data_IF_954159790300
#
_entry.id   IF_954159790300
#
_cell.length_a   1.000
_cell.length_b   1.000
_cell.length_c   1.000
_cell.angle_alpha   90.00
_cell.angle_beta   90.00
_cell.angle_gamma   90.00
#
_symmetry.space_group_name_H-M   'P 1'
#
loop_
_entity.id
_entity.type
_entity.pdbx_description
1 polymer ?
#
# COMPACT_ATOMS: atom_id res chain seq x y z
N UNK A 1 6.72 -19.63 9.62
CA UNK A 1 6.63 -20.18 7.64
C UNK A 1 7.58 -19.20 7.43
N UNK A 2 8.69 -20.52 5.96
CA UNK A 2 9.49 -19.69 5.69
C UNK A 2 8.92 -18.39 4.81
N UNK A 3 9.96 -17.38 4.81
CA UNK A 3 9.19 -15.76 4.35
C UNK A 3 9.24 -16.38 2.56
N UNK A 4 8.22 -15.65 2.10
CA UNK A 4 7.99 -15.70 0.72
C UNK A 4 8.96 -15.50 -0.39
N UNK A 5 9.99 -14.79 0.75
CA UNK A 5 11.33 -14.23 -0.57
C UNK A 5 12.20 -15.47 -0.21
N UNK A 6 12.18 -16.15 0.63
CA UNK A 6 13.00 -17.39 1.17
C UNK A 6 13.00 -18.41 -0.09
N UNK A 7 11.55 -18.49 -0.29
CA UNK A 7 10.83 -19.33 -1.80
C UNK A 7 11.42 -19.07 -2.88
N UNK A 8 11.35 -17.79 -3.12
CA UNK A 8 12.08 -16.87 -4.38
C UNK A 8 13.18 -17.24 -4.68
N UNK A 9 14.27 -16.90 -3.65
CA UNK A 9 15.32 -17.20 -3.54
C UNK A 9 16.16 -18.50 -4.11
N UNK A 10 15.34 -19.40 -3.74
CA UNK A 10 15.61 -21.08 -3.82
C UNK A 10 15.01 -21.13 -5.09
N UNK A 11 14.24 -20.69 -5.26
CA UNK A 11 13.55 -21.15 -6.78
C UNK A 11 14.87 -20.22 -7.77
N UNK A 12 15.05 -18.99 -7.19
CA UNK A 12 16.04 -18.21 -8.37
C UNK A 12 17.40 -18.88 -8.43
N UNK A 13 17.93 -19.87 -7.05
CA UNK A 13 19.22 -20.21 -7.07
C UNK A 13 18.65 -21.73 -7.89
N UNK A 14 17.89 -22.85 -7.91
CA UNK A 14 17.66 -24.09 -8.62
C UNK A 14 17.86 -23.77 -9.90
N UNK A 15 17.13 -22.34 -10.90
CA UNK A 15 17.30 -21.78 -11.72
C UNK A 15 18.07 -21.88 -12.35
N UNK A 16 19.17 -21.06 -11.35
CA UNK A 16 20.47 -20.67 -11.66
C UNK A 16 21.72 -21.93 -11.86
N UNK A 17 21.41 -23.32 -11.02
CA UNK A 17 22.24 -24.52 -10.99
C UNK A 17 21.57 -25.12 -12.44
N UNK A 18 20.20 -25.07 -12.77
CA UNK A 18 19.52 -25.80 -14.24
C UNK A 18 20.43 -24.61 -15.12
N UNK A 19 20.71 -23.26 -15.47
CA UNK A 19 21.59 -22.94 -16.08
C UNK A 19 23.08 -23.31 -16.92
N UNK A 20 23.84 -23.41 -15.09
CA UNK A 20 24.92 -23.89 -15.41
C UNK A 20 24.74 -25.24 -15.50
N UNK A 21 24.17 -26.11 -15.22
CA UNK A 21 24.27 -27.26 -16.10
C UNK A 21 24.10 -27.48 -17.57
N UNK A 22 23.13 -26.92 -18.26
CA UNK A 22 22.50 -26.63 -19.28
C UNK A 22 23.78 -25.61 -20.68
N UNK A 23 24.60 -25.03 -19.65
CA UNK A 23 25.91 -24.18 -19.99
C UNK A 23 26.98 -25.19 -20.05
N UNK A 24 26.85 -26.05 -19.24
CA UNK A 24 28.16 -26.71 -19.46
C UNK A 24 27.75 -28.17 -20.24
N UNK A 25 26.31 -28.64 -20.62
CA UNK A 25 26.40 -29.42 -21.41
C UNK A 25 26.14 -29.18 -22.89
N UNK A 26 25.92 -27.49 -23.03
CA UNK A 26 26.12 -26.56 -24.29
C UNK A 26 27.95 -26.79 -24.72
N UNK A 27 28.44 -26.90 -23.78
CA UNK A 27 30.34 -26.65 -24.22
C UNK A 27 30.39 -27.82 -24.26
N UNK A 28 30.15 -29.10 -23.87
CA UNK A 28 30.55 -30.39 -24.52
C UNK A 28 30.23 -30.59 -25.39
N UNK A 29 28.96 -30.22 -26.18
CA UNK A 29 28.95 -30.68 -27.35
C UNK A 29 28.56 -29.83 -28.43
N UNK A 30 28.86 -28.30 -27.90
CA UNK A 30 29.79 -27.96 -28.80
C UNK A 30 31.55 -27.79 -29.39
N UNK A 31 31.79 -28.75 -28.75
CA UNK A 31 33.21 -29.18 -29.01
C UNK A 31 33.42 -30.23 -29.88
N UNK A 32 32.08 -31.19 -29.24
CA UNK A 32 31.88 -32.61 -30.23
C UNK A 32 31.36 -32.41 -31.46
N UNK A 33 30.79 -31.18 -31.89
CA UNK A 33 29.93 -31.52 -33.49
C UNK A 33 31.33 -30.13 -33.74
N UNK A 34 31.98 -29.27 -33.97
CA UNK A 34 33.16 -28.75 -34.28
C UNK A 34 34.11 -29.92 -34.36
N UNK A 35 34.23 -30.59 -34.12
CA UNK A 35 35.20 -32.14 -34.46
C UNK A 35 34.92 -32.39 -34.88
N UNK A 36 33.05 -32.98 -35.19
CA UNK A 36 32.86 -33.73 -36.04
C UNK A 36 32.08 -33.47 -37.42
N UNK A 37 31.76 -31.86 -37.73
CA UNK A 37 31.78 -31.12 -38.53
C UNK A 37 33.65 -31.15 -39.41
N UNK A 38 34.07 -31.22 -38.77
CA UNK A 38 35.71 -31.51 -39.32
C UNK A 38 35.85 -32.62 -40.14
N UNK A 39 35.47 -33.70 -39.53
CA UNK A 39 35.58 -35.42 -39.90
C UNK A 39 34.56 -35.72 -40.64
N UNK A 40 32.75 -35.93 -40.51
CA UNK A 40 32.12 -36.51 -41.35
C UNK A 40 31.21 -35.37 -41.79
N UNK A 41 31.23 -34.19 -41.99
CA UNK A 41 30.18 -33.51 -42.80
C UNK A 41 28.83 -33.57 -42.05
N UNK A 42 28.24 -34.31 -43.12
CA UNK A 42 26.47 -34.72 -43.15
C UNK A 42 25.94 -35.29 -41.72
N UNK A 43 26.92 -36.22 -41.77
CA UNK A 43 26.72 -36.96 -40.13
C UNK A 43 26.41 -35.76 -38.93
N UNK A 44 27.21 -34.60 -39.00
CA UNK A 44 27.06 -33.83 -37.94
C UNK A 44 25.47 -33.49 -37.38
N UNK A 45 24.48 -33.18 -38.35
CA UNK A 45 23.38 -32.88 -38.49
C UNK A 45 22.39 -33.05 -37.17
N UNK A 46 22.31 -34.50 -36.67
CA UNK A 46 21.72 -34.72 -35.17
C UNK A 46 22.32 -34.22 -33.98
N UNK A 47 23.51 -33.85 -34.64
CA UNK A 47 24.39 -33.16 -33.22
C UNK A 47 24.40 -31.88 -33.32
N UNK A 48 24.03 -30.91 -34.27
CA UNK A 48 23.51 -29.88 -34.62
C UNK A 48 22.37 -29.09 -33.76
N UNK A 49 21.59 -30.09 -33.66
CA UNK A 49 19.82 -30.00 -33.69
C UNK A 49 19.93 -29.97 -32.03
N UNK A 50 20.77 -31.12 -31.47
CA UNK A 50 21.00 -30.93 -29.99
C UNK A 50 22.29 -29.94 -29.24
N UNK A 51 22.93 -29.23 -29.90
CA UNK A 51 23.53 -28.01 -29.47
C UNK A 51 22.56 -26.87 -29.47
N UNK A 52 21.96 -26.93 -30.90
CA UNK A 52 20.46 -25.54 -30.25
C UNK A 52 19.86 -26.05 -29.38
N UNK A 53 18.84 -27.64 -29.27
CA UNK A 53 18.35 -27.78 -27.77
C UNK A 53 18.68 -27.24 -26.68
N UNK A 54 20.15 -27.27 -26.40
CA UNK A 54 20.51 -26.88 -25.46
C UNK A 54 21.26 -25.20 -24.86
N UNK A 55 21.60 -24.75 -26.37
CA UNK A 55 21.26 -23.47 -26.24
C UNK A 55 19.78 -22.67 -25.90
N UNK A 56 18.98 -22.98 -27.22
CA UNK A 56 17.71 -22.16 -26.29
C UNK A 56 16.63 -23.17 -25.11
N UNK A 57 17.67 -23.68 -24.66
CA UNK A 57 16.54 -24.39 -23.35
C UNK A 57 17.44 -23.07 -22.06
N UNK A 58 19.19 -23.46 -22.19
CA UNK A 58 20.01 -22.14 -21.64
C UNK A 58 19.24 -20.44 -21.47
N UNK A 59 18.83 -20.35 -22.57
CA UNK A 59 18.78 -18.62 -23.16
C UNK A 59 17.39 -18.76 -22.42
N UNK A 60 16.54 -19.18 -22.64
CA UNK A 60 15.08 -19.35 -21.80
C UNK A 60 15.19 -19.06 -20.38
N UNK A 61 15.66 -20.46 -19.89
CA UNK A 61 16.22 -20.49 -18.15
C UNK A 61 16.61 -18.79 -18.05
N UNK A 62 18.17 -18.55 -18.34
CA UNK A 62 18.20 -17.27 -18.38
C UNK A 62 17.93 -16.05 -18.46
N UNK A 63 16.55 -15.95 -19.35
CA UNK A 63 15.56 -15.27 -19.35
C UNK A 63 14.52 -15.27 -17.97
N UNK A 64 14.01 -16.30 -17.67
CA UNK A 64 13.35 -16.88 -16.58
C UNK A 64 13.94 -16.09 -15.18
N UNK A 65 15.38 -16.37 -15.42
CA UNK A 65 16.13 -15.70 -14.09
C UNK A 65 16.50 -14.47 -13.47
N UNK A 66 16.68 -13.28 -15.08
CA UNK A 66 16.72 -12.02 -15.15
C UNK A 66 15.09 -11.95 -14.88
N UNK A 67 14.19 -12.46 -15.04
CA UNK A 67 12.99 -11.87 -14.91
C UNK A 67 12.35 -11.87 -13.42
N UNK A 68 13.06 -13.20 -12.94
CA UNK A 68 12.98 -13.61 -11.35
C UNK A 68 13.87 -12.59 -10.44
N UNK A 69 14.58 -11.91 -10.71
CA UNK A 69 15.35 -10.97 -10.47
C UNK A 69 14.88 -9.66 -10.58
N UNK A 70 14.60 -9.35 -11.28
CA UNK A 70 13.50 -7.86 -11.50
C UNK A 70 12.26 -7.94 -10.62
N UNK A 71 11.55 -9.18 -10.48
CA UNK A 71 10.43 -9.66 -9.28
C UNK A 71 11.08 -9.06 -7.57
N UNK A 72 12.27 -9.85 -7.43
CA UNK A 72 13.27 -9.62 -6.64
C UNK A 72 13.54 -8.42 -5.82
N UNK A 73 13.49 -7.27 -7.12
CA UNK A 73 13.41 -5.91 -6.68
C UNK A 73 12.42 -4.80 -5.86
N UNK A 74 11.03 -5.95 -6.10
CA UNK A 74 10.07 -5.11 -5.51
C UNK A 74 10.02 -5.44 -3.95
N UNK A 75 10.57 -6.55 -3.69
CA UNK A 75 11.09 -6.72 -1.97
C UNK A 75 11.90 -5.40 -1.02
N UNK A 76 12.21 -4.31 -1.89
CA UNK A 76 12.64 -3.18 -1.33
C UNK A 76 11.84 -1.77 -1.35
N UNK A 77 10.24 -2.08 -2.05
CA UNK A 77 9.75 -1.11 -2.32
C UNK A 77 8.63 -0.87 -1.56
N UNK A 78 8.43 -0.40 -0.17
CA UNK A 78 7.80 -0.38 1.06
C UNK A 78 6.63 -0.96 0.53
N UNK A 79 5.37 -0.08 -0.67
CA UNK A 79 3.97 -0.06 -0.43
C UNK A 79 4.01 -1.98 -1.36
N UNK A 80 4.98 -2.35 -1.89
CA UNK A 80 4.60 -3.85 -2.60
C UNK A 80 4.80 -5.00 -1.42
N UNK A 81 5.94 -4.48 -0.75
CA UNK A 81 6.08 -5.36 0.84
C UNK A 81 4.59 -5.71 1.32
N UNK A 82 4.29 -4.37 2.14
CA UNK A 82 2.70 -4.02 2.48
C UNK A 82 1.43 -4.63 1.60
N UNK A 83 1.49 -4.77 0.49
CA UNK A 83 0.55 -5.64 -0.42
C UNK A 83 0.88 -6.65 -0.25
N UNK A 84 2.28 -7.46 -0.48
CA UNK A 84 2.31 -8.94 -0.39
C UNK A 84 2.02 -9.67 1.22
N UNK A 85 2.28 -8.42 2.12
CA UNK A 85 1.83 -8.62 3.44
C UNK A 85 0.65 -8.86 4.26
N UNK A 86 -0.11 -8.52 3.35
CA UNK A 86 -1.52 -8.18 3.17
C UNK A 86 -2.04 -9.30 2.75
N UNK A 87 -1.84 -9.81 1.44
CA UNK A 87 -2.41 -10.75 0.62
C UNK A 87 -1.76 -12.47 1.09
N UNK A 88 -0.80 -12.19 2.05
CA UNK A 88 0.08 -13.53 3.04
C UNK A 88 -1.07 -13.69 4.25
N UNK A 89 -1.57 -12.17 4.82
CA UNK A 89 -2.17 -12.75 6.11
C UNK A 89 -3.62 -12.85 6.06
N UNK A 90 -3.93 -12.79 4.64
CA UNK A 90 -5.60 -12.64 3.57
C UNK A 90 -5.80 -14.10 3.10
N UNK A 91 -4.46 -15.16 3.03
CA UNK A 91 -4.51 -16.39 2.22
C UNK A 91 -5.81 -16.92 2.70
N UNK A 92 -5.64 -17.43 3.27
CA UNK A 92 -6.91 -18.44 3.54
C UNK A 92 -8.00 -18.18 3.19
N UNK A 93 -8.68 -16.81 4.05
CA UNK A 93 -10.36 -16.21 3.10
C UNK A 93 -10.26 -15.87 1.81
N UNK A 94 -9.12 -15.58 1.38
CA UNK A 94 -8.80 -15.45 -0.10
C UNK A 94 -9.04 -17.23 -0.83
N UNK A 95 -8.32 -18.05 0.02
CA UNK A 95 -8.38 -19.26 -0.69
C UNK A 95 -10.01 -20.02 -0.61
N UNK A 96 -10.34 -19.76 0.71
CA UNK A 96 -11.85 -20.12 0.97
C UNK A 96 -12.71 -19.72 -0.15
N UNK A 97 -12.77 -18.29 -0.31
CA UNK A 97 -13.22 -17.35 -1.48
C UNK A 97 -13.15 -17.99 -2.75
N UNK A 98 -11.83 -18.14 -2.94
CA UNK A 98 -11.72 -18.58 -4.37
C UNK A 98 -12.30 -20.19 -5.14
N UNK A 99 -12.35 -20.56 -3.85
CA UNK A 99 -12.93 -21.62 -3.97
C UNK A 99 -14.30 -21.83 -3.96
N UNK A 100 -15.54 -21.14 -3.22
CA UNK A 100 -16.29 -20.67 -3.69
C UNK A 100 -16.73 -20.21 -5.37
N UNK A 101 -15.61 -19.16 -5.99
CA UNK A 101 -16.06 -18.57 -6.73
C UNK A 101 -15.63 -19.51 -8.11
N UNK A 102 -14.68 -20.56 -7.97
CA UNK A 102 -14.91 -21.84 -9.08
C UNK A 102 -15.73 -22.67 -8.82
N UNK A 103 -16.28 -23.21 -8.27
CA UNK A 103 -17.54 -23.75 -8.29
C UNK A 103 -18.08 -23.23 -9.16
N UNK A 104 -18.92 -21.90 -8.84
CA UNK A 104 -19.65 -20.91 -9.51
C UNK A 104 -19.49 -20.61 -10.93
N UNK A 105 -18.01 -20.80 -11.60
CA UNK A 105 -17.35 -20.68 -12.69
C UNK A 105 -18.09 -21.84 -13.15
N UNK A 106 -17.33 -22.89 -12.31
CA UNK A 106 -17.74 -24.44 -13.30
C UNK A 106 -19.48 -24.43 -13.91
N UNK A 107 -20.30 -24.05 -12.88
CA UNK A 107 -21.38 -24.01 -12.97
C UNK A 107 -21.67 -23.04 -14.14
N UNK A 108 -21.54 -21.87 -14.26
CA UNK A 108 -22.06 -21.44 -15.39
C UNK A 108 -21.19 -21.80 -16.90
N UNK A 109 -19.83 -22.44 -16.84
CA UNK A 109 -19.20 -22.99 -17.97
C UNK A 109 -20.05 -24.18 -18.61
N UNK A 110 -20.37 -25.15 -17.76
CA UNK A 110 -21.39 -26.05 -17.75
C UNK A 110 -22.67 -25.97 -18.05
N UNK A 111 -23.40 -25.09 -17.85
CA UNK A 111 -24.50 -24.01 -19.00
C UNK A 111 -24.14 -23.69 -19.56
N UNK A 112 -23.05 -22.82 -19.84
CA UNK A 112 -22.47 -22.54 -21.61
C UNK A 112 -22.46 -23.67 -22.20
N UNK A 113 -21.89 -24.35 -22.28
CA UNK A 113 -21.36 -25.84 -22.72
C UNK A 113 -22.79 -26.75 -23.43
N UNK A 114 -23.73 -26.37 -22.18
CA UNK A 114 -25.17 -27.27 -22.85
C UNK A 114 -26.57 -26.38 -23.97
N UNK A 115 -26.08 -25.08 -23.61
CA UNK A 115 -26.93 -23.78 -24.13
C UNK A 115 -26.25 -23.55 -25.38
N UNK A 116 -24.54 -23.34 -25.43
CA UNK A 116 -23.58 -22.99 -26.81
C UNK A 116 -22.79 -23.55 -27.25
N UNK A 117 -23.36 -25.16 -26.89
CA UNK A 117 -21.88 -26.13 -27.22
C UNK A 117 -22.18 -26.74 -28.55
N UNK A 118 -23.04 -26.94 -28.78
CA UNK A 118 -23.81 -26.42 -30.91
C UNK A 118 -23.20 -25.34 -31.47
N UNK A 119 -23.08 -24.45 -31.12
CA UNK A 119 -23.51 -23.05 -31.74
C UNK A 119 -22.20 -22.38 -31.69
N UNK A 120 -21.43 -22.70 -30.90
CA UNK A 120 -20.27 -21.34 -30.98
C UNK A 120 -18.81 -22.47 -30.50
N UNK A 121 -18.05 -22.46 -31.31
CA UNK A 121 -17.02 -23.52 -31.02
C UNK A 121 -15.88 -22.99 -29.52
N UNK A 122 -16.03 -21.89 -29.03
CA UNK A 122 -15.72 -21.60 -27.98
C UNK A 122 -16.54 -22.52 -26.68
N UNK A 123 -17.61 -22.93 -26.63
CA UNK A 123 -18.37 -23.40 -25.70
C UNK A 123 -18.56 -25.29 -26.00
N UNK A 124 -17.72 -25.96 -27.25
CA UNK A 124 -17.63 -26.65 -28.15
C UNK A 124 -17.42 -28.32 -26.59
N UNK A 125 -16.56 -28.04 -26.16
CA UNK A 125 -16.36 -28.86 -24.60
C UNK A 125 -15.98 -27.50 -23.39
N UNK A 126 -16.44 -29.11 -22.28
CA UNK A 126 -16.56 -28.24 -20.99
C UNK A 126 -14.94 -27.44 -20.80
N UNK A 127 -14.02 -28.08 -21.22
CA UNK A 127 -12.57 -27.22 -21.06
C UNK A 127 -12.43 -25.70 -21.63
N UNK A 128 -12.79 -26.05 -22.72
CA UNK A 128 -13.02 -24.55 -23.79
C UNK A 128 -14.30 -23.56 -23.04
N UNK A 129 -15.23 -24.37 -22.91
CA UNK A 129 -16.16 -23.51 -22.18
C UNK A 129 -16.09 -23.32 -20.75
N UNK A 130 -14.49 -23.52 -20.10
CA UNK A 130 -14.05 -22.79 -18.82
C UNK A 130 -13.20 -22.00 -19.15
N UNK A 131 -12.42 -22.04 -20.36
CA UNK A 131 -11.90 -20.74 -20.65
C UNK A 131 -12.64 -19.89 -21.52
N UNK A 132 -13.79 -20.70 -22.34
CA UNK A 132 -14.22 -18.81 -22.47
C UNK A 132 -14.98 -18.42 -21.32
N UNK A 133 -15.63 -18.82 -20.48
CA UNK A 133 -16.03 -17.78 -18.82
C UNK A 133 -15.17 -16.98 -18.63
N UNK A 134 -14.27 -17.97 -18.42
CA UNK A 134 -12.66 -16.85 -18.20
C UNK A 134 -12.10 -15.43 -18.86
N UNK A 135 -12.04 -15.85 -20.05
CA UNK A 135 -12.52 -14.49 -20.98
C UNK A 135 -13.17 -13.70 -21.04
N UNK A 136 -14.74 -14.23 -20.80
CA UNK A 136 -15.35 -13.42 -20.63
C UNK A 136 -15.12 -12.56 -19.26
N UNK A 137 -14.63 -13.14 -17.74
CA UNK A 137 -14.41 -12.69 -17.20
C UNK A 137 -13.11 -11.17 -17.09
N UNK A 138 -12.46 -11.72 -18.29
CA UNK A 138 -11.03 -10.84 -18.23
C UNK A 138 -11.48 -9.43 -19.68
N UNK A 139 -13.21 -9.95 -19.94
CA UNK A 139 -13.50 -8.66 -21.29
C UNK A 139 -13.04 -9.11 -22.43
N UNK A 140 -12.49 -10.23 -22.60
CA UNK A 140 -12.00 -10.06 -24.30
C UNK A 140 -13.01 -11.07 -25.00
N UNK A 141 -14.16 -11.65 -24.78
CA UNK A 141 -15.42 -12.07 -25.25
C UNK A 141 -16.27 -11.30 -25.63
N UNK A 142 -16.76 -10.59 -26.63
CA UNK A 142 -17.71 -9.62 -27.03
C UNK A 142 -19.00 -10.14 -26.96
N UNK A 143 -20.26 -9.64 -26.90
CA UNK A 143 -22.03 -9.82 -26.74
C UNK A 143 -22.36 -10.67 -28.00
N UNK A 144 -21.50 -10.06 -29.28
CA UNK A 144 -21.79 -11.14 -30.57
C UNK A 144 -21.99 -12.37 -30.76
N UNK A 145 -20.95 -12.99 -30.18
CA UNK A 145 -21.25 -14.43 -30.39
C UNK A 145 -22.84 -15.07 -29.35
N UNK A 146 -23.33 -14.80 -28.12
CA UNK A 146 -23.89 -14.80 -27.89
C UNK A 146 -25.54 -14.50 -28.49
N UNK A 147 -25.41 -13.04 -28.81
CA UNK A 147 -26.48 -12.43 -29.70
C UNK A 147 -26.85 -13.31 -31.14
N UNK A 148 -25.69 -13.77 -31.70
CA UNK A 148 -25.91 -14.82 -33.21
C UNK A 148 -26.36 -16.34 -32.48
N UNK A 149 -26.00 -16.70 -31.26
CA UNK A 149 -26.39 -18.15 -30.86
C UNK A 149 -27.67 -17.85 -30.63
N UNK A 150 -28.80 -17.25 -29.83
CA UNK A 150 -29.96 -17.16 -29.04
C UNK A 150 -30.34 -15.45 -29.25
N UNK A 151 -31.47 -15.31 -29.52
CA UNK A 151 -31.73 -13.56 -29.48
C UNK A 151 -32.28 -12.78 -28.12
N UNK A 152 -32.02 -13.84 -27.20
CA UNK A 152 -33.24 -13.40 -25.54
C UNK A 152 -32.04 -14.62 -24.95
N UNK A 153 -31.65 -15.36 -24.93
CA UNK A 153 -30.93 -16.52 -24.17
C UNK A 153 -29.49 -16.18 -23.89
N UNK A 154 -28.74 -15.81 -24.96
CA UNK A 154 -27.60 -15.07 -25.14
C UNK A 154 -27.18 -13.90 -24.14
N UNK A 155 -27.57 -13.16 -24.95
CA UNK A 155 -27.79 -11.51 -23.97
C UNK A 155 -27.74 -11.66 -22.32
N UNK A 156 -28.84 -12.84 -22.08
CA UNK A 156 -29.05 -12.65 -21.09
C UNK A 156 -28.29 -13.60 -19.62
N UNK A 157 -27.75 -14.77 -20.43
CA UNK A 157 -26.45 -15.33 -19.78
C UNK A 157 -25.53 -14.52 -19.76
N UNK A 158 -25.17 -13.60 -20.84
CA UNK A 158 -24.03 -13.27 -20.40
C UNK A 158 -24.41 -11.96 -20.02
N UNK A 159 -25.08 -11.09 -19.51
CA UNK A 159 -25.63 -9.92 -18.70
C UNK A 159 -25.76 -10.56 -17.33
N UNK A 160 -25.88 -11.82 -16.84
CA UNK A 160 -26.35 -12.56 -15.63
C UNK A 160 -24.63 -12.62 -15.27
N UNK A 161 -23.79 -13.92 -16.11
CA UNK A 161 -22.50 -13.85 -15.64
C UNK A 161 -21.62 -12.55 -15.91
N UNK A 162 -21.85 -11.84 -16.45
CA UNK A 162 -20.74 -9.84 -16.09
C UNK A 162 -21.47 -9.76 -14.79
N UNK A 163 -23.06 -9.65 -14.52
CA UNK A 163 -23.30 -9.60 -12.59
C UNK A 163 -22.89 -10.25 -12.10
N UNK A 164 -22.60 -11.55 -12.12
CA UNK A 164 -22.20 -12.16 -11.04
C UNK A 164 -20.71 -12.23 -10.75
N UNK A 165 -19.93 -12.07 -11.90
CA UNK A 165 -18.12 -11.24 -11.69
C UNK A 165 -18.21 -10.60 -11.04
N UNK A 166 -18.64 -9.66 -11.05
CA UNK A 166 -18.16 -7.74 -10.52
C UNK A 166 -19.26 -7.96 -9.14
N UNK A 167 -20.50 -8.75 -9.07
CA UNK A 167 -20.95 -8.53 -7.73
C UNK A 167 -20.77 -9.76 -6.88
N UNK A 168 -20.21 -10.72 -7.38
CA UNK A 168 -20.38 -11.64 -6.36
C UNK A 168 -18.97 -11.83 -6.49
N UNK A 169 -18.07 -11.96 -7.78
CA UNK A 169 -16.40 -12.25 -7.29
C UNK A 169 -15.74 -11.04 -6.90
N UNK A 170 -15.62 -9.90 -8.05
CA UNK A 170 -15.14 -8.67 -7.67
C UNK A 170 -14.82 -8.12 -6.49
N UNK A 171 -16.19 -7.71 -5.77
CA UNK A 171 -16.76 -6.75 -4.87
C UNK A 171 -16.10 -7.21 -3.55
N UNK A 172 -16.28 -8.90 -3.55
CA UNK A 172 -15.80 -9.51 -2.22
C UNK A 172 -14.66 -9.74 -2.34
N UNK A 173 -13.87 -9.97 -3.40
CA UNK A 173 -12.34 -9.97 -3.52
C UNK A 173 -12.11 -9.03 -2.89
N UNK A 174 -12.30 -7.87 -3.36
CA UNK A 174 -12.16 -6.18 -3.02
C UNK A 174 -12.05 -6.03 -1.48
N UNK A 175 -13.17 -6.46 -0.72
CA UNK A 175 -13.51 -6.42 0.63
C UNK A 175 -12.54 -7.14 1.47
N UNK A 176 -12.28 -8.35 0.93
CA UNK A 176 -11.34 -9.44 1.98
C UNK A 176 -9.77 -8.70 2.25
N UNK A 177 -9.49 -8.18 1.09
CA UNK A 177 -8.77 -7.15 0.74
C UNK A 177 -8.17 -6.19 1.37
N UNK A 178 -9.15 -5.41 0.90
CA UNK A 178 -9.01 -3.93 1.63
C UNK A 178 -8.91 -3.76 3.44
N UNK A 179 -9.92 -4.66 3.71
CA UNK A 179 -9.88 -5.18 5.41
C UNK A 179 -8.87 -5.68 5.72
N UNK A 180 -8.06 -6.18 5.37
CA UNK A 180 -6.45 -7.35 5.75
C UNK A 180 -5.57 -5.95 5.33
N UNK A 181 -5.70 -5.18 4.71
CA UNK A 181 -4.42 -4.00 3.81
C UNK A 181 -4.57 -2.95 5.17
N UNK A 182 -6.16 -2.85 5.79
CA UNK A 182 -5.90 -1.64 6.70
C UNK A 182 -5.42 -2.01 7.80
N UNK A 183 -5.60 -3.47 8.09
CA UNK A 183 -4.75 -3.76 9.45
C UNK A 183 -3.33 -4.04 9.43
N UNK A 184 -2.41 -4.20 8.40
CA UNK A 184 -1.19 -4.16 8.19
C UNK A 184 -0.48 -2.95 8.19
N UNK A 185 -1.31 -1.90 7.39
CA UNK A 185 -1.35 -0.69 7.48
C UNK A 185 -1.39 -0.20 9.16
N UNK A 186 -1.79 -0.74 9.62
CA UNK A 186 -2.02 -0.45 11.17
C UNK A 186 -0.86 -0.67 11.80
N UNK A 187 -0.50 -1.96 11.93
CA UNK A 187 0.81 -2.45 12.54
C UNK A 187 1.86 -2.37 11.74
N UNK A 188 2.16 -1.66 10.89
CA UNK A 188 3.67 -1.21 10.16
C UNK A 188 3.36 0.10 10.91
N UNK A 189 2.55 0.76 10.94
CA UNK A 189 2.53 2.47 11.63
C UNK A 189 2.62 2.13 13.31
N UNK A 190 1.95 1.19 13.61
CA UNK A 190 2.96 1.20 15.21
C UNK A 190 4.16 0.51 15.52
N UNK A 191 4.58 0.38 14.45
CA UNK A 191 6.43 -0.45 14.26
C UNK A 191 7.28 0.50 14.39
N UNK A 192 6.41 1.58 13.50
CA UNK A 192 7.54 2.68 12.87
C UNK A 192 7.61 3.83 13.96
N UNK A 193 6.25 3.91 14.65
CA UNK A 193 6.50 4.74 16.02
C UNK A 193 7.07 4.04 17.18
N UNK A 194 7.65 2.40 17.19
CA UNK A 194 7.84 2.44 18.51
C UNK A 194 9.40 2.19 17.86
N UNK A 195 9.65 2.54 16.50
CA UNK A 195 10.89 1.94 15.79
C UNK A 195 11.50 3.59 15.82
N UNK A 196 11.29 4.59 16.28
CA UNK A 196 11.62 6.23 16.56
C UNK A 196 12.95 6.01 16.81
N UNK A 197 14.10 5.22 15.52
CA UNK A 197 15.59 5.89 15.57
C UNK A 197 16.05 7.62 15.93
N UNK A 198 14.44 8.17 15.12
CA UNK A 198 14.86 9.68 15.99
C UNK A 198 14.70 10.07 17.09
N UNK A 199 14.19 9.15 17.84
CA UNK A 199 13.99 9.63 19.59
C UNK A 199 15.36 8.59 19.99
N UNK A 200 15.98 7.44 19.87
CA UNK A 200 17.13 7.06 19.98
C UNK A 200 18.31 7.67 19.50
N UNK A 201 18.42 8.05 18.80
CA UNK A 201 19.40 9.08 18.11
C UNK A 201 19.50 10.69 18.99
N UNK A 202 18.12 11.03 19.15
CA UNK A 202 18.02 12.56 19.84
C UNK A 202 18.30 11.83 21.24
N UNK A 203 18.03 10.99 21.63
CA UNK A 203 18.45 10.71 23.17
C UNK A 203 19.66 10.61 23.20
N UNK A 204 20.71 9.89 22.10
CA UNK A 204 21.87 9.08 22.17
C UNK A 204 22.99 10.88 22.16
N UNK A 205 22.24 11.97 21.17
CA UNK A 205 22.79 13.13 20.78
C UNK A 205 22.98 14.21 21.85
N UNK A 206 21.44 13.72 22.76
CA UNK A 206 21.69 14.56 23.72
C UNK A 206 22.20 14.27 25.65
N UNK A 207 22.64 12.94 24.99
CA UNK A 207 23.49 12.24 26.10
C UNK A 207 25.03 12.28 25.70
N UNK A 208 25.25 12.41 24.54
CA UNK A 208 26.68 12.99 24.24
C UNK A 208 27.22 14.40 24.20
N UNK A 209 26.03 15.32 24.67
CA UNK A 209 25.87 16.56 24.19
C UNK A 209 26.46 16.85 25.77
N UNK A 210 25.65 16.10 26.39
CA UNK A 210 25.67 16.43 28.18
C UNK A 210 27.15 16.06 28.63
N UNK A 211 27.30 14.71 28.31
CA UNK A 211 28.84 14.42 28.58
C UNK A 211 29.65 15.64 28.05
N UNK A 212 29.59 16.31 26.83
CA UNK A 212 30.70 17.65 26.26
C UNK A 212 30.45 18.91 27.63
N UNK A 213 29.76 18.38 28.31
CA UNK A 213 29.03 19.78 29.39
C UNK A 213 28.12 20.78 28.59
N UNK A 214 27.40 20.54 27.03
CA UNK A 214 26.72 21.28 26.37
C UNK A 214 25.29 21.41 27.46
N UNK A 215 25.11 22.59 27.92
CA UNK A 215 23.66 22.68 28.68
C UNK A 215 22.33 22.77 27.61
N UNK A 216 21.68 21.76 26.73
CA UNK A 216 20.55 21.76 25.98
C UNK A 216 19.43 21.84 26.93
N UNK A 217 18.53 22.78 26.55
CA UNK A 217 17.30 23.10 27.72
C UNK A 217 16.33 21.93 27.71
N UNK A 218 15.77 21.89 28.64
CA UNK A 218 14.75 20.69 29.04
C UNK A 218 13.67 20.94 27.82
N UNK A 219 13.18 19.68 26.94
CA UNK A 219 11.99 19.79 26.16
C UNK A 219 10.94 19.78 26.41
N UNK A 220 10.55 19.90 27.50
CA UNK A 220 8.89 20.07 27.94
C UNK A 220 8.26 21.19 26.86
N UNK A 221 7.56 20.70 25.95
CA UNK A 221 6.84 21.71 24.70
C UNK A 221 5.79 22.60 25.47
N UNK A 222 6.01 22.51 27.08
CA UNK A 222 4.79 23.71 27.99
C UNK A 222 5.97 24.95 27.71
N UNK A 223 7.22 24.26 28.37
CA UNK A 223 7.67 25.46 28.78
C UNK A 223 9.08 26.16 27.29
N UNK A 224 8.82 25.33 26.55
CA UNK A 224 9.59 25.82 25.17
C UNK A 224 8.31 26.97 24.68
N UNK A 225 7.17 26.34 24.72
CA UNK A 225 6.23 27.52 24.21
C UNK A 225 6.07 28.70 24.96
N UNK A 226 5.83 28.91 26.53
CA UNK A 226 6.30 29.40 27.33
C UNK A 226 7.31 30.50 27.08
N UNK A 227 8.79 30.28 26.85
CA UNK A 227 9.92 30.68 26.46
C UNK A 227 9.33 31.42 24.83
N UNK A 228 8.68 30.66 23.87
CA UNK A 228 7.77 31.71 22.90
C UNK A 228 7.17 33.00 23.12
N UNK A 229 6.56 32.44 23.88
CA UNK A 229 5.29 33.11 24.28
C UNK A 229 5.82 34.62 25.21
N UNK A 230 6.73 34.64 25.84
CA UNK A 230 7.58 35.76 26.87
C UNK A 230 8.44 36.34 25.74
N UNK A 231 9.28 35.90 24.47
CA UNK A 231 9.53 36.55 23.59
C UNK A 231 8.78 37.40 22.84
N UNK A 232 7.46 37.14 22.51
CA UNK A 232 5.91 38.12 22.28
C UNK A 232 5.94 38.75 23.18
N UNK A 233 6.28 38.98 24.18
CA UNK A 233 5.77 40.03 25.25
C UNK A 233 5.23 39.81 25.92
N UNK A 234 4.60 38.26 26.17
CA UNK A 234 3.36 38.14 27.44
C UNK A 234 3.46 38.26 28.78
N UNK A 235 3.04 38.83 29.55
CA UNK A 235 3.45 38.96 31.09
C UNK A 235 3.32 37.51 31.88
N UNK A 236 4.11 37.24 32.91
CA UNK A 236 4.43 36.10 33.73
C UNK A 236 3.37 35.98 34.23
N UNK A 237 2.26 36.57 34.59
CA UNK A 237 0.92 36.38 34.94
C UNK A 237 -0.18 35.63 34.20
N UNK A 238 -0.03 35.82 32.88
CA UNK A 238 -0.86 35.46 32.09
C UNK A 238 -1.03 34.29 31.81
N UNK A 239 1.05 33.90 31.25
CA UNK A 239 1.46 32.59 31.87
C UNK A 239 0.74 31.28 33.01
N UNK A 240 0.66 32.22 33.81
CA UNK A 240 0.65 30.98 35.10
C UNK A 240 -0.83 30.88 34.72
N UNK A 241 -1.80 31.40 34.32
CA UNK A 241 -3.42 31.21 33.91
C UNK A 241 -3.08 30.03 33.01
N UNK A 242 -2.81 30.30 31.89
CA UNK A 242 -2.36 29.29 31.12
C UNK A 242 -1.92 27.57 31.22
N UNK A 243 -0.90 28.02 32.14
CA UNK A 243 -0.07 26.81 32.61
C UNK A 243 -1.41 25.97 33.34
N UNK A 244 -2.25 26.55 34.67
CA UNK A 244 -3.31 26.33 35.03
C UNK A 244 -4.04 25.47 34.32
N UNK A 245 -4.08 26.09 32.54
CA UNK A 245 -5.58 25.68 32.26
C UNK A 245 -5.47 24.59 31.46
N UNK A 246 -3.85 23.84 30.87
CA UNK A 246 -3.46 23.01 30.42
C UNK A 246 -2.93 21.86 31.20
N UNK A 247 -2.48 21.89 32.12
CA UNK A 247 -2.46 20.53 33.30
C UNK A 247 -3.31 19.67 33.23
N UNK A 248 -4.41 19.83 33.40
CA UNK A 248 -6.26 18.93 32.95
C UNK A 248 -5.83 18.30 32.07
N UNK A 249 -5.99 18.93 31.15
CA UNK A 249 -5.82 18.20 29.51
C UNK A 249 -4.89 17.52 29.16
N UNK A 250 -3.42 17.90 29.95
CA UNK A 250 -2.47 16.60 29.86
C UNK A 250 -2.32 15.54 30.36
N UNK A 251 -2.58 16.00 31.62
CA UNK A 251 -3.42 14.23 32.34
C UNK A 251 -3.82 14.11 31.98
N UNK A 252 -5.01 14.34 31.24
CA UNK A 252 -5.91 13.48 29.99
C UNK A 252 -5.66 12.87 29.15
N UNK A 253 -5.09 13.42 28.49
CA UNK A 253 -4.06 12.64 27.45
C UNK A 253 -2.83 11.83 27.66
N UNK A 254 -2.02 11.76 28.79
CA UNK A 254 -1.63 10.49 29.41
C UNK A 254 -2.29 9.58 29.82
N UNK A 255 -3.65 9.55 30.91
CA UNK A 255 -4.25 8.85 31.12
C UNK A 255 -4.66 8.13 29.67
N UNK A 256 -5.50 8.51 28.59
CA UNK A 256 -5.77 8.14 27.61
C UNK A 256 -4.49 7.17 26.76
N UNK A 257 -3.40 7.85 27.05
CA UNK A 257 -2.58 6.98 26.27
C UNK A 257 -1.79 5.70 27.28
N UNK A 258 -2.33 5.99 28.18
CA UNK A 258 -1.90 4.36 28.85
C UNK A 258 -3.01 3.01 28.91
N UNK A 259 -4.56 3.69 28.72
CA UNK A 259 -5.19 2.47 28.30
C UNK A 259 -6.22 2.64 29.54
N UNK A 260 -6.06 3.18 30.35
CA UNK A 260 -6.83 3.51 31.44
C UNK A 260 -8.35 4.19 31.47
N UNK A 261 -9.40 3.42 31.17
CA UNK A 261 -10.83 3.73 30.67
C UNK A 261 -11.23 4.43 32.06
N UNK A 262 -11.63 5.59 32.26
CA UNK A 262 -12.14 6.34 33.33
C UNK A 262 -13.01 6.56 33.07
N UNK A 263 -14.54 6.17 33.18
CA UNK A 263 -16.07 6.41 33.43
C UNK A 263 -16.03 8.27 33.90
N UNK A 264 -16.51 8.81 32.99
CA UNK A 264 -16.76 10.10 33.35
C UNK A 264 -18.25 9.86 34.66
N UNK A 265 -18.24 10.91 35.54
CA UNK A 265 -19.36 11.51 36.14
C UNK A 265 -19.43 12.93 35.90
N UNK A 266 -20.45 13.24 35.14
CA UNK A 266 -20.40 15.09 35.09
C UNK A 266 -20.82 15.67 36.31
N UNK A 267 -19.58 16.52 36.75
CA UNK A 267 -20.11 17.38 37.95
C UNK A 267 -20.12 18.80 37.37
N UNK A 268 -21.83 19.20 38.27
CA UNK A 268 -22.89 20.51 37.39
C UNK A 268 -21.63 21.91 37.76
N UNK A 269 -20.67 21.56 38.16
CA UNK A 269 -19.56 23.16 38.15
C UNK A 269 -19.13 23.47 37.46
N UNK A 270 -19.32 22.67 35.92
CA UNK A 270 -18.03 23.06 34.68
C UNK A 270 -18.88 23.76 34.12
N UNK A 271 -20.32 23.93 34.19
CA UNK A 271 -21.16 24.52 32.88
C UNK A 271 -21.32 26.41 33.42
N UNK A 272 -21.19 26.61 34.92
CA UNK A 272 -20.93 28.33 35.18
C UNK A 272 -19.32 28.50 34.68
N UNK A 273 -18.53 27.68 34.69
CA UNK A 273 -17.20 27.69 34.15
C UNK A 273 -17.15 27.98 32.55
N UNK A 274 -18.22 26.93 32.26
CA UNK A 274 -17.81 27.40 30.88
C UNK A 274 -18.22 28.54 29.99
N UNK A 275 -19.45 29.22 30.87
CA UNK A 275 -20.02 30.57 29.88
C UNK A 275 -19.47 31.65 30.50
N UNK A 276 -18.55 31.36 31.69
CA UNK A 276 -17.70 32.22 32.12
C UNK A 276 -16.07 32.76 31.03
N UNK A 277 -16.02 31.45 30.54
CA UNK A 277 -15.01 31.17 29.60
C UNK A 277 -15.53 31.74 28.19
N UNK A 278 -16.90 30.91 27.82
CA UNK A 278 -17.17 31.93 26.39
C UNK A 278 -17.30 33.37 26.74
N UNK A 279 -17.69 34.21 27.92
CA UNK A 279 -17.60 35.57 27.42
C UNK A 279 -16.35 36.19 27.98
N UNK A 280 -15.17 35.39 28.48
CA UNK A 280 -14.25 36.11 28.28
C UNK A 280 -13.54 35.95 26.95
N UNK A 281 -13.65 35.02 26.33
CA UNK A 281 -13.33 34.74 24.56
C UNK A 281 -14.21 35.67 24.09
N UNK A 282 -15.35 35.91 24.18
CA UNK A 282 -15.72 36.87 23.20
C UNK A 282 -15.56 38.09 23.54
N UNK A 283 -14.95 38.70 24.99
CA UNK A 283 -14.21 39.97 25.22
C UNK A 283 -12.90 40.18 24.37
N UNK A 284 -12.13 39.15 24.01
CA UNK A 284 -11.34 39.15 23.87
C UNK A 284 -11.02 39.17 21.95
N UNK A 285 -12.08 38.68 21.11
CA UNK A 285 -12.28 38.87 20.45
C UNK A 285 -12.76 40.13 20.35
N UNK A 286 -13.14 41.04 20.56
CA UNK A 286 -13.61 42.23 20.25
C UNK A 286 -12.54 42.97 20.37
N UNK A 287 -11.50 42.87 21.33
CA UNK A 287 -10.24 43.75 21.64
C UNK A 287 -9.46 43.78 20.51
N UNK A 288 -9.41 42.15 19.54
CA UNK A 288 -8.43 42.00 18.54
C UNK A 288 -9.72 42.62 17.22
N UNK A 289 -10.50 42.40 17.41
CA UNK A 289 -11.00 43.11 16.08
C UNK A 289 -10.67 44.74 16.22
N UNK A 290 -10.49 45.40 17.58
CA UNK A 290 -10.84 46.97 17.70
C UNK A 290 -9.17 47.04 17.08
N UNK A 291 -8.10 46.40 17.69
CA UNK A 291 -6.84 46.24 17.02
C UNK A 291 -6.45 46.68 16.22
N UNK A 292 -7.85 45.17 15.00
CA UNK A 292 -7.45 45.09 13.90
C UNK A 292 -7.89 46.55 12.91
N UNK A 293 -8.65 47.41 13.31
CA UNK A 293 -9.56 48.25 12.67
C UNK A 293 -7.89 49.19 13.42
N UNK A 294 -7.65 49.34 14.03
CA UNK A 294 -6.76 50.57 14.12
C UNK A 294 -5.66 50.30 13.83
N UNK A 295 -5.13 49.40 13.07
CA UNK A 295 -3.87 48.85 12.16
C UNK A 295 -4.67 49.35 11.05
N UNK A 296 -5.43 48.97 10.34
CA UNK A 296 -6.29 49.41 9.20
C UNK A 296 -6.24 50.75 8.81
N UNK A 297 -6.51 51.57 9.86
CA UNK A 297 -6.52 53.20 10.15
C UNK A 297 -5.48 53.55 9.57
N UNK A 298 -4.08 52.93 10.71
CA UNK A 298 -3.07 53.70 10.78
C UNK A 298 -2.13 53.19 9.45
N UNK A 299 -2.51 52.00 8.73
CA UNK A 299 -2.25 51.67 7.37
C UNK A 299 -3.00 52.92 6.49
N UNK A 300 -4.07 53.30 6.71
CA UNK A 300 -4.86 54.02 5.51
C UNK A 300 -4.44 55.51 5.97
N UNK A 301 -3.96 55.88 6.79
CA UNK A 301 -3.21 57.26 6.77
C UNK A 301 -1.74 57.01 6.31
N UNK A 302 -0.54 56.09 6.71
CA UNK A 302 0.23 55.70 6.21
C UNK A 302 0.37 55.50 4.13
N UNK A 303 -0.29 55.43 3.95
CA UNK A 303 -1.07 55.39 2.57
C UNK A 303 -1.48 56.71 1.76
N UNK A 304 -2.14 57.30 2.42
CA UNK A 304 -2.16 58.52 2.67
C UNK A 304 -1.37 59.77 2.34
N UNK A 305 -0.03 59.51 2.84
CA UNK A 305 1.21 60.40 3.66
C UNK A 305 1.55 60.21 2.45
N UNK A 306 1.95 58.68 2.09
CA UNK A 306 2.87 58.00 0.61
C UNK A 306 2.15 59.10 -0.68
N UNK A 307 0.89 59.06 -0.89
CA UNK A 307 0.36 59.38 -2.04
C UNK A 307 0.64 61.43 -2.13
N UNK A 308 0.93 62.32 -1.15
CA UNK A 308 1.21 63.19 -1.07
C UNK A 308 2.45 63.83 -1.30
N UNK A 309 3.86 63.04 -1.25
CA UNK A 309 5.06 63.27 -1.76
C UNK A 309 5.17 62.83 -3.03
N UNK A 310 4.42 62.12 -4.10
CA UNK A 310 4.81 62.03 -5.41
C UNK A 310 3.84 62.86 -6.17
N UNK A 311 3.55 64.27 -5.16
CA UNK A 311 2.47 65.39 -6.66
C UNK A 311 3.98 66.55 -6.55
#
# INVERSE_FOLDING_TARGET
MPSTWTLMNLLMLGCCWAAIWFGLNRYEEATRVLLAMQAEGLAASQRVERFFYYEYGGVRLVACVVFMMWLRTFQYHRVTTQVLETLQRSRFDLVSYFFMYVVLHCAFAQAGYYLFGDQSSAFKTFSESLLAVLAIALGEMGSDVFIRAHWVVGPLFFILLIFVIIFVFHNMFFVILSYNYDSVREERSQLDRGLNFMSFMKNGFRNFCKMRGLRLPPHDPLVDMERRLMRCGFSPGSLQAFRAFLKPRQQQQEAKGRGVGLELQPNMASLADLNAVEDEIALMERELLQAKSEISSLVSSLSGDFAGMES
#
